data_IF_242117557822
#
_entry.id   IF_242117557822
#
_cell.length_a   1.000
_cell.length_b   1.000
_cell.length_c   1.000
_cell.angle_alpha   90.00
_cell.angle_beta   90.00
_cell.angle_gamma   90.00
#
_symmetry.space_group_name_H-M   'P 1'
#
loop_
_entity.id
_entity.type
_entity.pdbx_description
1 polymer ?
#
# COMPACT_ATOMS: atom_id res chain seq x y z
N UNK A 1 17.39 -17.97 -21.11
CA UNK A 1 18.45 -17.33 -19.78
C UNK A 1 16.80 -15.96 -19.31
N UNK A 2 16.49 -16.58 -18.40
CA UNK A 2 15.37 -15.94 -17.96
C UNK A 2 16.06 -14.51 -17.12
N UNK A 3 15.22 -13.38 -18.10
CA UNK A 3 15.01 -11.78 -17.83
C UNK A 3 15.48 -11.49 -16.78
N UNK A 4 16.52 -10.78 -16.11
CA UNK A 4 16.77 -10.31 -15.13
C UNK A 4 15.67 -9.71 -14.15
N UNK A 5 14.74 -10.24 -13.33
CA UNK A 5 14.20 -9.27 -12.34
C UNK A 5 13.70 -7.88 -12.15
N UNK A 6 12.84 -7.35 -12.30
CA UNK A 6 12.84 -5.91 -12.43
C UNK A 6 13.58 -5.33 -11.16
N UNK A 7 13.83 -4.07 -11.24
CA UNK A 7 14.56 -3.15 -10.20
C UNK A 7 14.07 -3.19 -8.92
N UNK A 8 12.55 -3.39 -8.78
CA UNK A 8 11.77 -3.43 -7.81
C UNK A 8 11.65 -4.50 -6.98
N UNK A 9 11.72 -5.63 -7.43
CA UNK A 9 12.19 -6.83 -7.11
C UNK A 9 13.66 -7.51 -6.58
N UNK A 10 14.64 -6.65 -7.17
CA UNK A 10 15.65 -7.27 -6.46
C UNK A 10 15.98 -5.97 -4.84
N UNK A 11 15.32 -4.69 -5.38
CA UNK A 11 15.26 -3.55 -3.88
C UNK A 11 14.82 -4.41 -2.90
N UNK A 12 13.85 -4.87 -2.82
CA UNK A 12 12.52 -5.72 -2.28
C UNK A 12 13.33 -6.90 -1.38
N UNK A 13 14.10 -7.85 -2.11
CA UNK A 13 14.94 -9.16 -1.34
C UNK A 13 16.34 -8.43 -0.96
N UNK A 14 16.40 -7.39 -0.95
CA UNK A 14 17.68 -7.24 -0.49
C UNK A 14 17.10 -6.65 1.08
N UNK A 15 16.05 -5.33 0.81
CA UNK A 15 15.59 -5.12 2.08
C UNK A 15 15.02 -6.14 3.58
N UNK A 16 14.23 -7.17 2.48
CA UNK A 16 14.13 -8.11 3.46
C UNK A 16 15.12 -8.79 4.32
N UNK A 17 16.02 -9.27 3.49
CA UNK A 17 17.48 -9.78 4.17
C UNK A 17 17.99 -9.27 5.37
N UNK A 18 17.78 -8.00 5.02
CA UNK A 18 18.60 -6.37 6.31
C UNK A 18 17.64 -5.97 7.03
N UNK A 19 16.29 -6.44 6.74
CA UNK A 19 15.17 -5.93 7.58
C UNK A 19 14.93 -6.64 8.89
N UNK A 20 15.02 -7.90 8.24
CA UNK A 20 14.81 -8.97 9.24
C UNK A 20 15.61 -9.36 10.86
N UNK A 21 16.64 -8.02 10.31
CA UNK A 21 17.86 -7.75 12.41
C UNK A 21 16.39 -7.67 12.87
N UNK A 22 16.58 -7.97 14.57
CA UNK A 22 15.44 -8.10 15.50
C UNK A 22 14.96 -5.97 15.73
N UNK A 23 13.84 -5.99 14.92
CA UNK A 23 13.57 -4.66 15.01
C UNK A 23 13.09 -4.57 16.80
N UNK A 24 14.06 -3.52 17.59
CA UNK A 24 13.56 -3.46 19.00
C UNK A 24 12.00 -3.61 19.63
N UNK A 25 11.80 -4.71 20.23
CA UNK A 25 10.23 -4.86 20.85
C UNK A 25 9.18 -3.48 20.58
N UNK A 26 10.06 -2.77 21.53
CA UNK A 26 9.58 -1.25 21.92
C UNK A 26 9.02 -0.52 20.36
N UNK A 27 10.00 -0.29 19.58
CA UNK A 27 9.35 -0.18 18.66
C UNK A 27 8.41 -0.63 17.72
N UNK A 28 8.16 -2.35 17.73
CA UNK A 28 7.58 -2.72 17.19
C UNK A 28 6.08 -2.88 17.58
N UNK A 29 6.10 -2.40 19.04
CA UNK A 29 4.85 -2.54 20.25
C UNK A 29 4.71 -1.22 19.60
N UNK A 30 5.17 0.23 19.51
CA UNK A 30 4.63 1.45 19.53
C UNK A 30 3.84 1.58 17.78
N UNK A 31 4.41 0.84 17.26
CA UNK A 31 4.22 1.03 15.83
C UNK A 31 2.85 0.64 15.79
N UNK A 32 2.25 -0.83 16.23
CA UNK A 32 1.86 -1.55 16.25
C UNK A 32 0.26 -0.39 17.16
N UNK A 33 0.61 0.06 18.36
CA UNK A 33 -0.45 0.84 19.05
C UNK A 33 -0.88 2.29 18.29
N UNK A 34 -0.02 2.92 17.67
CA UNK A 34 -0.12 4.04 17.13
C UNK A 34 -1.11 3.65 15.69
N UNK A 35 -0.78 2.28 14.98
CA UNK A 35 -1.89 1.48 14.09
C UNK A 35 -2.79 1.21 14.59
N UNK A 36 -3.25 0.50 15.21
CA UNK A 36 -4.83 0.45 16.13
C UNK A 36 -5.52 2.06 16.44
N UNK A 37 -4.91 2.92 17.00
CA UNK A 37 -5.25 4.04 17.15
C UNK A 37 -5.33 4.95 16.15
N UNK A 38 -5.25 4.96 15.17
CA UNK A 38 -5.21 5.73 13.37
C UNK A 38 -6.11 4.88 12.88
N UNK A 39 -6.26 3.31 13.04
CA UNK A 39 -7.67 2.94 12.11
C UNK A 39 -9.06 3.46 13.10
N UNK A 40 -9.19 3.88 13.92
CA UNK A 40 -10.49 4.14 15.30
C UNK A 40 -10.19 5.93 15.27
N UNK A 41 -9.18 6.28 15.15
CA UNK A 41 -9.89 7.72 15.49
C UNK A 41 -10.58 8.82 14.14
N UNK A 42 -11.78 9.37 14.78
CA UNK A 42 -12.05 9.88 14.28
C UNK A 42 -11.71 11.23 13.56
N UNK A 43 -11.24 11.93 14.15
CA UNK A 43 -10.89 13.12 14.03
C UNK A 43 -9.52 13.01 12.84
N UNK A 44 -9.38 13.69 11.47
CA UNK A 44 -9.07 13.08 10.19
C UNK A 44 -7.34 13.32 10.87
N UNK A 45 -7.26 14.87 10.85
CA UNK A 45 -5.63 15.61 10.91
C UNK A 45 -5.30 14.97 12.05
N UNK A 46 -5.74 14.04 13.12
CA UNK A 46 -5.24 13.59 14.16
C UNK A 46 -4.58 12.19 13.68
N UNK A 47 -5.59 11.32 12.64
CA UNK A 47 -5.18 10.00 11.88
C UNK A 47 -4.57 10.05 11.17
N UNK A 48 -4.02 11.57 10.21
CA UNK A 48 -3.01 11.45 9.46
C UNK A 48 -1.38 11.54 9.69
N UNK A 49 -1.42 12.45 11.48
CA UNK A 49 -0.48 12.52 12.50
C UNK A 49 -0.35 11.20 13.04
N UNK A 50 -0.81 10.31 13.63
CA UNK A 50 -0.44 9.23 14.15
C UNK A 50 0.12 7.81 12.84
N UNK A 51 -0.12 8.20 11.64
CA UNK A 51 0.28 7.23 10.39
C UNK A 51 1.62 7.86 10.50
N UNK A 52 1.60 9.35 9.82
CA UNK A 52 3.09 9.56 9.50
C UNK A 52 4.21 9.41 10.73
N UNK A 53 3.52 9.56 12.43
CA UNK A 53 4.31 9.06 13.35
C UNK A 53 4.57 7.94 13.53
N UNK A 54 3.55 6.38 12.70
CA UNK A 54 4.06 5.12 12.83
C UNK A 54 5.18 4.98 11.69
N UNK A 55 5.61 6.31 10.59
CA UNK A 55 6.68 5.98 10.03
C UNK A 55 6.14 6.33 8.26
N UNK A 56 4.81 6.09 8.04
CA UNK A 56 4.45 6.62 6.55
C UNK A 56 4.20 7.79 6.29
N UNK A 57 5.09 7.92 4.86
CA UNK A 57 5.37 8.93 4.42
C UNK A 57 4.24 9.84 3.82
N UNK A 58 3.26 10.42 4.03
CA UNK A 58 2.05 11.22 3.78
C UNK A 58 2.40 12.64 3.22
N UNK A 59 2.30 13.21 2.37
CA UNK A 59 2.17 14.40 1.88
C UNK A 59 0.78 15.55 1.96
N UNK A 60 0.51 16.49 1.12
CA UNK A 60 0.02 17.63 1.79
C UNK A 60 -1.73 16.96 0.83
N UNK A 61 -2.71 17.54 1.98
CA UNK A 61 -3.72 17.93 1.13
C UNK A 61 -4.56 16.16 1.27
N UNK A 62 -3.92 15.05 1.67
CA UNK A 62 -4.36 13.57 2.09
C UNK A 62 -5.13 13.30 2.81
N UNK A 63 -6.31 12.80 2.51
CA UNK A 63 -7.78 11.82 2.86
C UNK A 63 -7.39 10.73 3.18
N UNK A 64 -7.55 10.07 4.32
CA UNK A 64 -7.94 8.41 4.83
C UNK A 64 -8.92 8.08 5.57
N UNK A 65 -9.74 7.42 4.61
CA UNK A 65 -10.51 6.92 5.60
C UNK A 65 -10.37 5.95 7.15
N UNK A 66 -11.80 5.63 7.38
CA UNK A 66 -11.72 4.96 9.21
C UNK A 66 -11.28 3.37 8.47
N UNK A 67 -10.86 2.98 9.24
CA UNK A 67 -10.49 1.58 9.27
C UNK A 67 -9.78 1.43 8.43
N UNK A 68 -8.96 2.09 7.98
CA UNK A 68 -7.95 1.60 6.63
C UNK A 68 -6.71 1.30 7.31
N UNK A 69 -6.25 0.03 6.76
CA UNK A 69 -4.67 -0.68 7.21
C UNK A 69 -3.68 -0.32 6.33
N UNK A 70 -2.91 0.55 6.98
CA UNK A 70 -1.36 0.72 6.04
C UNK A 70 -0.75 -0.21 6.85
N UNK A 71 0.22 -0.85 6.46
CA UNK A 71 1.00 -2.03 7.17
C UNK A 71 1.91 -1.26 8.03
N UNK A 72 1.76 -2.29 9.42
CA UNK A 72 2.52 -1.53 10.72
C UNK A 72 3.91 -2.19 10.77
N UNK A 73 4.37 -3.38 9.67
CA UNK A 73 5.57 -3.64 10.32
C UNK A 73 6.68 -3.27 9.41
N UNK A 74 6.22 -2.80 8.51
CA UNK A 74 7.24 -1.62 7.24
C UNK A 74 6.80 -0.45 6.75
N UNK A 75 6.48 0.62 7.55
CA UNK A 75 5.63 1.84 7.52
C UNK A 75 6.38 2.35 6.43
N UNK A 76 7.84 2.49 6.42
CA UNK A 76 8.41 3.27 6.12
C UNK A 76 8.61 2.98 4.48
N UNK A 77 7.84 2.28 3.98
CA UNK A 77 7.90 1.76 2.25
C UNK A 77 6.55 2.07 2.00
N UNK A 78 5.67 2.22 2.75
CA UNK A 78 4.14 3.14 2.32
C UNK A 78 4.69 4.43 2.30
N UNK A 79 4.35 5.17 0.85
CA UNK A 79 4.62 6.60 0.43
C UNK A 79 3.09 6.91 0.02
N UNK A 80 2.61 8.35 0.19
CA UNK A 80 1.10 8.79 -0.38
C UNK A 80 1.66 9.81 -0.47
N UNK A 81 1.60 10.27 -1.98
CA UNK A 81 2.16 11.85 -2.28
C UNK A 81 0.46 12.60 -2.18
N UNK A 82 1.08 14.03 -2.37
CA UNK A 82 0.08 14.79 -2.18
C UNK A 82 -1.33 14.71 -3.00
N UNK A 83 -2.62 14.92 -2.45
CA UNK A 83 -3.79 15.00 -2.75
C UNK A 83 -4.51 13.93 -3.15
N UNK A 84 -3.67 12.88 -2.37
CA UNK A 84 -4.12 11.45 -2.72
C UNK A 84 -5.73 11.11 -1.17
N UNK A 85 -6.68 10.34 -1.95
CA UNK A 85 -7.60 10.08 -0.95
C UNK A 85 -7.79 8.27 -1.16
N UNK A 86 -7.56 8.54 0.24
CA UNK A 86 -7.67 6.91 0.26
C UNK A 86 -9.24 6.86 1.30
N UNK A 87 -10.46 5.71 0.90
CA UNK A 87 -11.42 5.57 1.27
C UNK A 87 -11.42 4.84 2.47
N UNK A 88 -12.25 4.37 3.07
CA UNK A 88 -12.55 3.32 4.34
C UNK A 88 -12.27 2.03 3.97
N UNK A 89 -11.78 1.37 5.25
CA UNK A 89 -11.70 -0.10 4.58
C UNK A 89 -10.15 -0.44 3.64
N UNK A 90 -9.38 0.47 3.10
CA UNK A 90 -8.43 0.46 2.12
C UNK A 90 -7.20 -0.60 3.41
N UNK A 91 -7.06 -1.16 2.69
CA UNK A 91 -5.87 -2.39 3.09
C UNK A 91 -4.64 -1.74 1.84
N UNK A 92 -3.62 -1.12 2.79
CA UNK A 92 -2.15 -1.25 1.85
C UNK A 92 -1.09 -2.43 2.75
N UNK A 93 -0.36 -3.20 2.02
CA UNK A 93 0.41 -4.36 2.73
C UNK A 93 1.98 -4.04 1.32
N UNK A 94 2.84 -4.34 2.71
CA UNK A 94 4.21 -4.05 1.80
C UNK A 94 4.85 -5.51 2.25
N UNK A 95 4.42 -6.13 2.82
CA UNK A 95 5.30 -7.47 3.13
C UNK A 95 3.99 -8.53 2.96
N UNK A 96 4.61 -9.56 2.51
CA UNK A 96 3.79 -11.05 2.42
C UNK A 96 4.65 -12.26 3.56
N UNK A 97 4.08 -13.08 3.99
CA UNK A 97 4.18 -13.79 5.17
C UNK A 97 4.85 -15.51 4.02
N UNK A 98 4.68 -15.29 2.80
CA UNK A 98 4.99 -16.38 2.19
C UNK A 98 6.37 -17.37 2.33
N UNK A 99 7.36 -16.52 2.89
CA UNK A 99 8.49 -17.39 3.47
C UNK A 99 8.05 -18.21 4.25
N UNK A 100 7.68 -17.79 5.09
CA UNK A 100 7.47 -19.02 6.40
C UNK A 100 7.06 -20.22 5.86
N UNK A 101 6.45 -20.66 3.93
CA UNK A 101 6.23 -21.99 3.40
C UNK A 101 7.97 -22.90 3.23
N UNK A 102 9.10 -21.86 3.17
CA UNK A 102 10.15 -22.44 2.49
C UNK A 102 10.97 -23.02 3.82
N UNK A 103 10.55 -22.27 5.33
CA UNK A 103 10.74 -23.37 6.48
C UNK A 103 10.23 -25.10 6.58
N UNK A 104 9.51 -24.94 5.41
CA UNK A 104 8.04 -26.41 5.70
C UNK A 104 8.61 -26.92 4.64
N UNK A 105 8.93 -26.43 3.15
CA UNK A 105 9.49 -26.49 1.80
C UNK A 105 9.99 -25.89 1.33
N UNK A 106 11.35 -25.96 1.00
CA UNK A 106 12.61 -25.22 0.64
C UNK A 106 12.11 -24.98 -0.72
N UNK A 107 12.70 -23.41 -1.17
CA UNK A 107 11.55 -22.71 -2.53
C UNK A 107 10.51 -22.54 -3.00
N UNK A 108 9.69 -23.09 -1.91
CA UNK A 108 7.89 -23.10 -2.00
C UNK A 108 7.98 -21.26 -1.79
N UNK A 109 8.24 -20.10 -1.13
CA UNK A 109 8.11 -19.10 -1.35
C UNK A 109 8.92 -18.30 -1.05
N UNK A 110 9.18 -17.02 -1.89
CA UNK A 110 9.82 -16.42 -1.39
C UNK A 110 9.98 -14.96 -0.60
N UNK A 111 8.55 -14.68 -0.29
CA UNK A 111 8.45 -14.00 0.54
C UNK A 111 8.73 -12.53 -0.35
N UNK A 112 7.64 -11.37 -0.24
CA UNK A 112 8.22 -10.10 -0.62
C UNK A 112 8.25 -9.11 0.38
N UNK A 113 9.03 -7.84 -0.04
CA UNK A 113 9.26 -6.71 1.14
C UNK A 113 9.09 -6.07 -0.32
N UNK A 114 8.45 -5.14 -0.63
CA UNK A 114 8.39 -3.95 -1.78
C UNK A 114 7.27 -2.69 -1.31
N UNK A 115 8.52 -1.84 -1.96
CA UNK A 115 7.58 -0.12 -1.19
C UNK A 115 5.77 -0.31 -2.44
N UNK A 116 5.13 0.40 -1.51
CA UNK A 116 3.99 0.80 -2.15
C UNK A 116 3.80 2.29 -2.45
N UNK A 117 3.92 2.76 -3.59
CA UNK A 117 3.88 4.15 -3.77
C UNK A 117 2.12 4.75 -4.41
N UNK A 118 1.44 5.14 -3.58
CA UNK A 118 0.49 6.43 -3.99
C UNK A 118 0.45 7.45 -4.84
N UNK A 119 0.44 7.96 -5.97
CA UNK A 119 1.33 8.81 -6.63
C UNK A 119 -0.08 9.95 -6.29
N UNK A 120 0.13 11.42 -7.12
CA UNK A 120 -0.47 12.35 -6.63
C UNK A 120 -2.22 12.12 -6.98
N UNK A 121 -2.97 12.56 -6.16
CA UNK A 121 -4.48 12.79 -6.89
C UNK A 121 -4.88 11.15 -6.66
N UNK A 122 -4.32 10.24 -6.72
CA UNK A 122 -4.84 8.55 -7.47
C UNK A 122 -5.99 8.98 -5.88
N UNK A 123 -7.10 8.05 -6.28
CA UNK A 123 -8.43 7.39 -5.59
C UNK A 123 -8.29 5.91 -5.06
N UNK A 124 -8.28 5.58 -3.91
CA UNK A 124 -8.29 4.52 -4.00
C UNK A 124 -10.14 4.20 -3.50
N UNK A 125 -10.67 3.09 -3.67
CA UNK A 125 -12.13 3.14 -3.21
C UNK A 125 -11.64 2.48 -1.95
N UNK A 126 -13.60 2.01 -1.06
CA UNK A 126 -13.36 1.47 -0.43
C UNK A 126 -13.25 0.00 -0.22
N UNK A 127 -12.69 -0.53 0.53
CA UNK A 127 -11.95 -1.86 0.74
C UNK A 127 -11.63 -2.63 -0.12
N UNK A 128 -10.72 -1.78 -0.74
CA UNK A 128 -9.53 -2.16 -1.93
C UNK A 128 -8.48 -2.57 -1.16
N UNK A 129 -7.42 -3.62 -2.01
CA UNK A 129 -6.13 -4.32 -1.30
C UNK A 129 -4.75 -3.75 -2.32
N UNK A 130 -4.08 -2.91 -2.08
CA UNK A 130 -2.98 -2.77 -2.64
C UNK A 130 -1.67 -3.78 -2.02
N UNK A 131 -1.86 -4.55 -3.26
CA UNK A 131 -0.28 -5.62 -2.52
C UNK A 131 1.49 -4.73 -2.74
N UNK A 132 2.41 -5.26 -2.15
CA UNK A 132 3.69 -5.12 -2.27
C UNK A 132 4.45 -4.84 -3.59
N UNK A 133 4.99 -3.78 -3.71
CA UNK A 133 5.83 -3.19 -5.00
C UNK A 133 4.62 -2.64 -5.89
N UNK A 134 3.67 -2.49 -5.44
CA UNK A 134 2.84 -1.86 -6.57
C UNK A 134 2.63 -0.17 -6.52
N UNK A 135 3.01 0.54 -7.74
CA UNK A 135 2.70 1.98 -7.62
C UNK A 135 1.25 2.40 -8.71
N UNK A 136 0.55 3.32 -7.78
CA UNK A 136 -0.43 3.66 -8.09
C UNK A 136 -0.40 4.66 -9.09
N UNK A 137 -0.56 5.15 -10.40
CA UNK A 137 -0.12 6.07 -10.96
C UNK A 137 -1.11 7.45 -10.80
N UNK A 138 -0.72 8.83 -10.93
CA UNK A 138 -1.00 9.61 -10.77
C UNK A 138 -2.36 10.06 -11.53
N UNK A 139 -3.81 10.46 -10.55
CA UNK A 139 -4.62 10.42 -10.85
C UNK A 139 -5.38 8.87 -11.25
N UNK A 140 -4.94 8.10 -10.82
CA UNK A 140 -5.57 6.85 -11.09
C UNK A 140 -6.63 6.35 -10.10
N UNK A 141 -7.34 5.18 -10.53
CA UNK A 141 -9.04 5.36 -9.67
C UNK A 141 -8.42 3.77 -9.78
N UNK A 142 -8.72 3.31 -8.53
CA UNK A 142 -9.31 2.06 -7.80
C UNK A 142 -10.22 1.79 -6.98
N UNK A 143 -10.63 1.04 -8.19
CA UNK A 143 -12.89 0.80 -7.87
C UNK A 143 -12.67 0.08 -6.03
N UNK A 144 -13.67 0.35 -5.67
CA UNK A 144 -14.16 -0.41 -4.11
C UNK A 144 -14.13 -2.05 -4.25
N UNK A 145 -13.25 -2.52 -3.15
CA UNK A 145 -13.27 -3.80 -3.42
C UNK A 145 -12.16 -4.71 -4.19
N UNK A 146 -11.15 -3.92 -4.84
CA UNK A 146 -10.62 -4.41 -5.77
C UNK A 146 -9.34 -4.55 -5.57
N UNK A 147 -8.53 -5.98 -6.16
CA UNK A 147 -7.22 -6.45 -5.52
C UNK A 147 -6.23 -5.79 -6.15
N UNK A 148 -5.05 -5.03 -6.22
CA UNK A 148 -4.15 -4.51 -7.27
C UNK A 148 -2.60 -4.94 -6.77
N UNK A 149 -2.90 -6.01 -7.96
CA UNK A 149 -1.51 -7.14 -7.98
C UNK A 149 -0.58 -6.72 -9.02
N UNK A 150 -0.18 -5.29 -9.76
CA UNK A 150 0.64 -4.92 -10.45
C UNK A 150 0.14 -3.07 -10.36
N UNK A 151 1.24 -1.74 -10.93
CA UNK A 151 1.25 -1.26 -11.37
C UNK A 151 0.17 -0.46 -11.95
N UNK A 152 -0.33 0.39 -11.57
CA UNK A 152 -1.50 0.79 -12.61
C UNK A 152 -0.99 2.16 -12.96
N UNK A 153 -1.25 2.67 -14.48
CA UNK A 153 -0.90 3.18 -15.08
C UNK A 153 -1.77 4.89 -14.67
N UNK A 154 -0.99 5.97 -14.88
CA UNK A 154 -1.64 7.15 -14.69
C UNK A 154 -3.12 7.60 -15.39
N UNK A 155 -3.87 7.86 -14.70
CA UNK A 155 -5.30 8.26 -15.51
C UNK A 155 -6.14 6.97 -15.31
N UNK A 156 -5.61 6.07 -15.21
CA UNK A 156 -6.70 4.69 -15.32
C UNK A 156 -7.48 4.56 -14.10
N UNK A 157 -9.12 3.88 -14.25
CA UNK A 157 -9.52 3.13 -13.92
C UNK A 157 -9.36 1.71 -13.71
N UNK A 158 -8.80 1.01 -12.53
CA UNK A 158 -9.10 -0.26 -12.62
C UNK A 158 -9.70 -1.00 -11.17
N UNK A 159 -10.54 -2.07 -11.71
CA UNK A 159 -11.54 -2.80 -11.02
C UNK A 159 -11.34 -4.26 -10.99
N UNK A 160 -12.13 -5.13 -9.92
CA UNK A 160 -11.73 -6.28 -9.80
C UNK A 160 -10.85 -7.04 -8.98
N UNK A 161 -10.82 -8.90 -9.18
CA UNK A 161 -9.90 -9.29 -8.57
C UNK A 161 -9.16 -10.26 -9.19
N UNK A 162 -7.89 -9.75 -9.45
CA UNK A 162 -7.12 -9.11 -9.92
C UNK A 162 -7.92 -8.21 -10.45
N UNK A 163 -7.55 -6.75 -9.98
CA UNK A 163 -7.92 -5.64 -10.61
C UNK A 163 -7.54 -5.71 -12.18
N UNK A 164 -8.01 -5.09 -13.28
CA UNK A 164 -8.04 -4.90 -14.02
C UNK A 164 -8.16 -3.28 -14.84
N UNK A 165 -7.96 -3.18 -15.62
CA UNK A 165 -8.26 -1.80 -16.33
C UNK A 165 -9.54 -1.94 -17.18
N UNK A 166 -10.41 -0.52 -16.71
CA UNK A 166 -11.81 -0.75 -17.05
C UNK A 166 -12.06 0.71 -18.11
N UNK A 167 -10.95 1.61 -17.70
CA UNK A 167 -11.29 2.62 -18.27
C UNK A 167 -10.12 3.68 -17.83
N UNK A 168 -10.44 5.04 -18.69
CA UNK A 168 -9.46 6.18 -18.41
C UNK A 168 -10.39 7.59 -17.88
N UNK A 169 -9.56 7.70 -16.69
CA UNK A 169 -10.20 9.35 -16.35
C UNK A 169 -10.18 10.60 -17.29
N UNK A 170 -11.27 10.49 -18.25
CA UNK A 170 -11.57 11.48 -19.23
C UNK A 170 -12.80 13.02 -18.70
N UNK A 171 -12.20 13.90 -18.93
CA UNK A 171 -13.09 14.88 -18.54
C UNK A 171 -14.81 14.98 -18.53
N UNK A 172 -15.04 13.95 -19.00
CA UNK A 172 -16.76 13.30 -19.14
C UNK A 172 -17.04 11.89 -17.80
N UNK A 173 -15.71 11.17 -17.81
CA UNK A 173 -16.61 10.04 -16.77
C UNK A 173 -16.52 10.56 -15.69
N UNK A 174 -16.23 11.66 -14.84
CA UNK A 174 -16.39 12.20 -13.57
C UNK A 174 -17.84 12.28 -13.13
N UNK A 175 -19.00 12.10 -13.80
CA UNK A 175 -19.61 12.57 -13.45
C UNK A 175 -21.15 11.44 -13.57
N UNK A 176 -20.68 10.19 -13.58
CA UNK A 176 -21.16 8.45 -14.04
C UNK A 176 -20.99 7.91 -12.63
N UNK A 177 -20.32 8.13 -12.25
CA UNK A 177 -19.60 7.30 -11.00
C UNK A 177 -20.05 7.27 -9.98
#
# INVERSE_FOLDING_TARGET
MTPPAPLTQRVARRTYEQDIAPRPLLRTYLQKRLHLWARRCIAPGLRLWLYRRMGVRIGAHVFIGLDTYLDCQFPELITIEDDVTVSFRVTVVVHDDARRLDAIEPGAGDGTVAPVTLRRGCYLGAGCLVLPGVTVGARAVVASGAVVTRDVSPETVVAGVPARPIGHIGRRDLRRA
#
